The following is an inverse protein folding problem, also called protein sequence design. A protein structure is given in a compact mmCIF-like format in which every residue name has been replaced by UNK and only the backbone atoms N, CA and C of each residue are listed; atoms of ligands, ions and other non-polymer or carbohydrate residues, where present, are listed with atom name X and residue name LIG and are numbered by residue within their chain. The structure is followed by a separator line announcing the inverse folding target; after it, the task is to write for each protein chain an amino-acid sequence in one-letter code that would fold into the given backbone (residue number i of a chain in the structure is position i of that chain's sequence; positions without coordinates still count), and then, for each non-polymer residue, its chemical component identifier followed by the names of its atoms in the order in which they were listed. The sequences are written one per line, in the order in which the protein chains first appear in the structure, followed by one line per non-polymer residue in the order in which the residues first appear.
data_IF_984189933293
#
_entry.id   IF_984189933293
#
_cell.length_a   1.000
_cell.length_b   1.000
_cell.length_c   1.000
_cell.angle_alpha   90.00
_cell.angle_beta   90.00
_cell.angle_gamma   90.00
#
_symmetry.space_group_name_H-M   'P 1'
#
loop_
_entity.id
_entity.type
_entity.pdbx_description
1 polymer ?
#
# COMPACT_ATOMS: atom_id res chain seq x y z
N UNK A 1 -9.63 -1.40 26.59
CA UNK A 1 -9.93 0.26 26.27
C UNK A 1 -9.45 0.48 24.94
N UNK A 2 -10.26 0.93 24.23
CA UNK A 2 -9.76 0.98 22.75
C UNK A 2 -9.32 2.47 23.04
N UNK A 3 -7.95 2.80 22.30
CA UNK A 3 -8.17 4.81 22.31
C UNK A 3 -9.07 5.25 21.74
N UNK A 4 -9.47 6.37 21.73
CA UNK A 4 -11.08 6.87 21.31
C UNK A 4 -9.74 7.45 20.13
N UNK A 5 -8.95 7.80 20.04
CA UNK A 5 -8.00 8.18 18.68
C UNK A 5 -8.19 7.12 17.82
N UNK A 6 -7.86 5.60 17.75
CA UNK A 6 -7.30 5.31 16.69
C UNK A 6 -8.79 4.70 15.90
N UNK A 7 -8.24 4.73 14.51
CA UNK A 7 -9.07 4.67 13.07
C UNK A 7 -9.58 3.23 13.66
N UNK A 8 -10.67 2.82 12.74
CA UNK A 8 -10.90 1.61 12.53
C UNK A 8 -11.48 1.37 11.09
N UNK A 9 -10.65 0.27 10.06
CA UNK A 9 -11.30 -0.47 9.03
C UNK A 9 -12.70 -0.25 8.80
N UNK A 10 -13.23 -0.64 7.23
CA UNK A 10 -14.15 -0.81 7.02
C UNK A 10 -14.70 -2.96 7.31
N UNK A 11 -13.52 -3.48 7.64
CA UNK A 11 -13.40 -4.86 8.19
C UNK A 11 -13.07 -5.21 9.51
N UNK A 12 -13.35 -4.17 10.52
CA UNK A 12 -12.69 -4.24 11.51
C UNK A 12 -13.37 -5.29 12.34
N UNK A 13 -14.61 -5.25 12.41
CA UNK A 13 -15.85 -6.14 12.65
C UNK A 13 -15.68 -7.62 12.72
N UNK A 14 -15.44 -7.54 11.24
CA UNK A 14 -15.41 -9.03 10.36
C UNK A 14 -13.77 -9.41 11.10
N UNK A 15 -12.85 -8.89 11.67
CA UNK A 15 -11.89 -9.37 12.10
C UNK A 15 -11.84 -9.88 13.49
N UNK A 16 -12.75 -9.29 14.19
CA UNK A 16 -12.94 -9.17 15.65
C UNK A 16 -13.82 -10.76 15.52
N UNK A 17 -14.73 -10.55 15.02
CA UNK A 17 -15.68 -12.15 14.84
C UNK A 17 -14.48 -13.59 13.99
N UNK A 18 -13.50 -13.26 13.38
CA UNK A 18 -12.64 -14.24 12.91
C UNK A 18 -11.85 -14.17 13.83
N UNK A 19 -11.84 -14.13 15.25
CA UNK A 19 -10.70 -14.00 16.36
C UNK A 19 -9.67 -13.38 16.02
N UNK A 20 -9.68 -12.70 15.29
CA UNK A 20 -8.36 -11.65 15.47
C UNK A 20 -8.02 -11.23 16.55
N UNK A 21 -6.70 -11.20 16.80
CA UNK A 21 -5.99 -9.96 17.95
C UNK A 21 -5.82 -8.69 16.81
N UNK A 22 -6.79 -8.24 17.75
CA UNK A 22 -6.48 -6.41 17.04
C UNK A 22 -5.35 -5.55 17.97
N UNK A 23 -4.66 -4.84 17.31
CA UNK A 23 -3.65 -3.68 17.52
C UNK A 23 -3.42 -2.68 16.97
N UNK A 24 -3.28 -1.21 17.89
CA UNK A 24 -3.08 -0.65 17.06
C UNK A 24 -2.09 -0.29 16.54
N UNK A 25 -1.86 0.34 14.78
CA UNK A 25 -0.97 0.29 13.83
C UNK A 25 -1.19 1.37 13.17
N UNK A 26 -0.12 2.36 12.93
CA UNK A 26 -0.09 3.60 12.30
C UNK A 26 -2.05 4.49 12.49
N UNK A 27 -2.06 4.45 13.86
CA UNK A 27 -3.41 5.38 14.31
C UNK A 27 -4.90 4.38 13.38
N UNK A 28 -4.57 2.89 13.41
CA UNK A 28 -5.54 2.17 13.15
C UNK A 28 -5.78 1.63 13.95
N UNK A 29 -6.81 0.33 13.92
CA UNK A 29 -6.94 -0.87 15.09
C UNK A 29 -6.86 -2.36 13.60
N UNK A 30 -5.52 -2.57 13.93
CA UNK A 30 -5.98 -3.64 12.44
C UNK A 30 -5.52 -4.91 13.20
N UNK A 31 -5.86 -5.86 12.76
CA UNK A 31 -5.49 -7.63 12.93
C UNK A 31 -4.06 -7.69 12.77
N UNK A 32 -3.45 -8.31 13.89
CA UNK A 32 -2.20 -8.51 13.97
C UNK A 32 -1.90 -10.37 13.68
N UNK A 33 -2.48 -10.86 13.95
CA UNK A 33 -2.68 -12.43 13.80
C UNK A 33 -4.26 -12.58 14.02
N UNK A 34 -4.30 -14.06 13.37
CA UNK A 34 -5.76 -14.63 13.44
C UNK A 34 -4.86 -16.44 14.72
N UNK A 35 -4.62 -16.63 14.40
CA UNK A 35 -4.08 -18.36 14.62
C UNK A 35 -2.60 -18.07 15.30
N UNK A 36 -1.96 -17.83 14.58
CA UNK A 36 -0.71 -17.02 14.79
C UNK A 36 0.54 -17.12 13.75
N UNK A 37 1.06 -15.86 14.11
CA UNK A 37 2.24 -14.86 13.06
C UNK A 37 3.22 -16.09 12.27
N UNK A 38 3.25 -17.56 12.65
CA UNK A 38 4.37 -18.40 12.39
C UNK A 38 3.92 -18.95 11.00
N UNK A 39 2.53 -19.36 11.92
CA UNK A 39 1.53 -20.29 10.66
C UNK A 39 1.04 -19.41 9.33
N UNK A 40 0.38 -18.70 10.21
CA UNK A 40 0.04 -17.19 8.86
C UNK A 40 1.11 -16.89 8.08
N UNK A 41 2.33 -16.89 8.71
CA UNK A 41 3.42 -16.39 7.26
C UNK A 41 4.00 -17.84 6.69
N UNK A 42 3.63 -18.70 7.42
CA UNK A 42 4.04 -19.97 6.37
C UNK A 42 3.05 -20.39 4.99
N UNK A 43 1.92 -20.03 5.74
CA UNK A 43 0.53 -20.23 4.74
C UNK A 43 0.80 -19.24 3.51
N UNK A 44 0.96 -17.74 3.55
CA UNK A 44 1.39 -17.08 2.30
C UNK A 44 2.31 -17.78 1.64
N UNK A 45 3.94 -17.61 2.39
CA UNK A 45 4.74 -18.58 1.84
C UNK A 45 4.66 -20.19 1.05
N UNK A 46 3.21 -20.89 1.71
CA UNK A 46 3.32 -22.59 1.05
C UNK A 46 2.07 -22.37 0.15
N UNK A 47 1.31 -21.08 0.13
CA UNK A 47 -0.33 -21.33 -0.44
C UNK A 47 -1.20 -19.95 -0.89
N UNK A 48 -1.38 -19.12 0.40
CA UNK A 48 -1.79 -17.90 -0.07
C UNK A 48 -2.63 -17.40 1.01
N UNK A 49 -2.41 -15.71 1.08
CA UNK A 49 -2.77 -14.97 2.31
C UNK A 49 -3.69 -13.89 1.70
N UNK A 50 -4.51 -13.75 2.61
CA UNK A 50 -5.74 -12.54 2.34
C UNK A 50 -5.32 -11.11 3.65
N UNK A 51 -4.52 -10.06 3.28
CA UNK A 51 -5.06 -8.99 4.02
C UNK A 51 -5.50 -7.52 3.48
N UNK A 52 -6.42 -7.04 4.94
CA UNK A 52 -6.67 -5.98 5.18
C UNK A 52 -5.93 -4.95 4.69
N UNK A 53 -5.68 -4.35 3.66
CA UNK A 53 -5.16 -2.84 3.47
C UNK A 53 -5.93 -1.67 3.15
N UNK A 54 -7.00 -1.42 4.22
CA UNK A 54 -7.93 -0.51 3.85
C UNK A 54 -7.20 0.92 4.57
N UNK A 55 -6.55 0.53 5.61
CA UNK A 55 -5.78 1.88 5.95
C UNK A 55 -4.89 2.68 5.39
N UNK A 56 -4.45 2.16 4.39
CA UNK A 56 -3.67 2.31 3.13
C UNK A 56 -4.42 3.48 1.95
N UNK A 57 -3.45 4.71 1.83
CA UNK A 57 -4.10 5.83 0.94
C UNK A 57 -4.08 4.78 -0.52
N UNK A 58 -4.62 5.58 -1.54
CA UNK A 58 -4.63 5.11 -2.82
C UNK A 58 -4.53 6.59 -4.01
N UNK A 59 -3.67 6.46 -5.13
CA UNK A 59 -3.31 7.63 -5.75
C UNK A 59 -3.67 7.53 -6.62
N UNK A 60 -3.84 8.74 -8.07
CA UNK A 60 -3.80 8.27 -9.16
C UNK A 60 -3.09 9.52 -9.39
N UNK A 61 -2.06 9.09 -10.07
CA UNK A 61 -1.43 10.22 -11.15
C UNK A 61 -1.86 9.95 -12.38
N UNK A 62 -1.57 11.18 -13.09
CA UNK A 62 -2.24 10.99 -14.83
C UNK A 62 -1.80 12.11 -15.25
N UNK A 63 -1.29 12.24 -16.69
CA UNK A 63 -1.28 13.49 -17.62
C UNK A 63 0.11 13.14 -18.34
N UNK A 64 0.51 13.79 -19.28
CA UNK A 64 2.02 13.57 -20.02
C UNK A 64 2.92 13.76 -19.29
N UNK A 65 3.57 14.02 -17.86
CA UNK A 65 4.06 14.58 -17.48
C UNK A 65 4.31 13.59 -15.81
N UNK A 66 3.66 12.97 -15.73
CA UNK A 66 3.83 11.93 -14.64
C UNK A 66 4.38 11.23 -13.92
N UNK A 67 4.97 10.67 -15.32
CA UNK A 67 5.83 9.50 -14.57
C UNK A 67 7.46 10.35 -14.41
N UNK A 68 7.59 11.69 -15.42
CA UNK A 68 8.75 12.29 -14.98
C UNK A 68 8.25 13.57 -13.39
N UNK A 69 7.73 13.87 -12.99
CA UNK A 69 6.85 14.66 -11.88
C UNK A 69 7.37 13.58 -10.51
N UNK A 70 6.63 12.22 -11.00
CA UNK A 70 7.09 11.36 -9.91
C UNK A 70 8.05 10.67 -9.43
N UNK A 71 8.79 10.53 -10.33
CA UNK A 71 10.75 10.05 -10.55
C UNK A 71 11.32 11.08 -9.95
N UNK A 72 11.14 12.35 -9.89
CA UNK A 72 11.47 13.38 -9.05
C UNK A 72 11.19 13.68 -7.53
N UNK A 73 10.50 12.66 -7.33
CA UNK A 73 9.93 12.79 -5.67
C UNK A 73 9.68 11.79 -5.06
N UNK A 74 10.05 10.32 -5.80
CA UNK A 74 10.86 8.76 -5.18
C UNK A 74 12.01 8.75 -5.55
N UNK A 75 12.73 7.65 -4.32
CA UNK A 75 13.99 7.32 -4.59
C UNK A 75 14.08 5.99 -6.01
N UNK A 76 13.28 5.70 -6.23
CA UNK A 76 13.68 4.91 -7.23
C UNK A 76 13.27 5.39 -8.63
N UNK A 77 13.80 4.41 -9.65
CA UNK A 77 13.79 5.21 -10.71
C UNK A 77 12.46 4.60 -11.40
N UNK A 78 11.34 5.13 -11.55
CA UNK A 78 9.74 4.98 -12.40
C UNK A 78 10.20 4.77 -13.55
N UNK A 79 11.41 5.21 -14.78
CA UNK A 79 11.50 4.86 -15.73
C UNK A 79 11.92 3.31 -16.16
N UNK A 80 12.25 2.57 -15.27
CA UNK A 80 12.78 1.40 -15.47
C UNK A 80 11.48 0.21 -15.33
N UNK A 81 10.24 0.65 -15.00
CA UNK A 81 8.96 0.11 -15.13
C UNK A 81 8.51 0.04 -16.54
N UNK A 82 7.97 -1.78 -16.43
CA UNK A 82 6.89 -1.85 -17.68
C UNK A 82 6.15 -1.48 -17.49
N UNK A 83 4.94 -1.68 -18.25
CA UNK A 83 3.03 -1.66 -17.73
C UNK A 83 2.94 -2.76 -17.14
N UNK A 84 1.60 -2.86 -16.09
CA UNK A 84 1.76 -3.50 -15.54
C UNK A 84 2.65 -4.27 -14.23
N UNK A 85 3.66 -3.80 -13.97
CA UNK A 85 4.88 -4.16 -13.07
C UNK A 85 4.53 -2.95 -11.99
N UNK A 86 4.86 -3.14 -11.04
CA UNK A 86 4.84 -2.87 -9.35
C UNK A 86 6.49 -2.55 -8.79
N UNK A 87 6.70 -1.06 -8.63
CA UNK A 87 7.73 -0.94 -7.85
C UNK A 87 7.58 -0.42 -6.57
N UNK A 88 8.38 -1.18 -5.80
CA UNK A 88 8.75 -0.44 -4.34
C UNK A 88 9.48 0.95 -4.35
N UNK A 89 8.39 1.90 -4.21
CA UNK A 89 9.53 3.17 -3.36
C UNK A 89 9.56 3.86 -2.23
N UNK A 90 10.35 4.81 -2.12
CA UNK A 90 10.36 5.56 -0.75
C UNK A 90 10.23 6.85 -1.14
N UNK A 91 9.52 7.63 0.13
CA UNK A 91 9.03 9.59 -0.20
C UNK A 91 9.58 9.69 0.53
N UNK A 92 10.43 11.03 0.26
CA UNK A 92 11.60 11.74 1.28
C UNK A 92 11.24 13.04 1.54
N UNK A 93 11.63 13.63 2.30
CA UNK A 93 11.31 14.85 2.88
C UNK A 93 12.66 15.53 1.90
N UNK A 94 13.29 17.30 2.44
CA UNK A 94 14.19 17.66 1.63
C UNK A 94 15.33 17.84 2.84
N UNK A 95 15.34 17.06 3.76
CA UNK A 95 16.64 16.32 4.25
C UNK A 95 16.68 14.90 4.82
N UNK A 96 16.13 14.22 3.58
CA UNK A 96 16.33 12.92 3.32
C UNK A 96 15.84 12.23 4.53
N UNK A 97 14.41 12.86 5.09
CA UNK A 97 13.87 11.48 6.24
C UNK A 97 12.64 11.40 5.56
N UNK A 98 12.71 9.59 5.38
CA UNK A 98 11.56 9.09 5.34
C UNK A 98 9.95 10.01 5.48
N UNK A 99 9.11 9.80 4.91
CA UNK A 99 7.82 10.27 4.87
C UNK A 99 6.98 9.09 4.55
N UNK A 100 7.15 8.62 4.06
CA UNK A 100 6.48 7.45 3.52
C UNK A 100 6.97 6.67 2.45
N UNK A 101 6.67 5.24 2.48
CA UNK A 101 6.80 4.24 1.21
C UNK A 101 5.85 3.54 1.08
N UNK A 102 5.71 3.29 -0.31
CA UNK A 102 4.88 3.34 -1.04
C UNK A 102 5.18 2.29 -2.34
N UNK A 103 3.74 1.77 -3.01
CA UNK A 103 4.01 0.59 -4.45
C UNK A 103 3.40 1.31 -5.73
N UNK A 104 4.19 1.39 -6.66
CA UNK A 104 3.86 2.26 -8.08
C UNK A 104 3.43 1.13 -9.20
N UNK A 105 2.13 1.13 -8.90
CA UNK A 105 2.19 0.71 -10.42
C UNK A 105 1.94 1.65 -11.36
N UNK A 106 2.92 0.89 -12.87
CA UNK A 106 2.82 1.61 -13.76
C UNK A 106 1.34 0.84 -14.77
N UNK A 107 -0.07 1.73 -15.30
CA UNK A 107 -0.92 1.33 -16.03
C UNK A 107 -1.37 1.92 -16.76
N UNK A 108 -1.58 1.10 -18.04
CA UNK A 108 -2.38 2.11 -19.74
C UNK A 108 -3.61 1.93 -19.12
N UNK A 109 -4.52 3.62 -19.03
CA UNK A 109 -6.01 2.90 -19.17
C UNK A 109 -6.07 3.63 -20.85
N UNK A 110 -5.88 3.87 -21.40
CA UNK A 110 -6.40 4.31 -22.93
C UNK A 110 -5.86 3.40 -23.96
N UNK A 111 -5.61 2.85 -25.24
CA UNK A 111 -5.26 2.51 -26.21
C UNK A 111 -4.69 3.56 -26.98
N UNK A 112 -5.45 4.52 -27.15
CA UNK A 112 -5.48 6.06 -28.23
C UNK A 112 -4.87 6.89 -27.23
N UNK A 113 -4.27 7.25 -26.22
CA UNK A 113 -3.79 8.61 -25.88
C UNK A 113 -2.51 7.86 -25.00
N UNK A 114 -1.83 8.71 -25.44
CA UNK A 114 -0.75 8.01 -24.56
C UNK A 114 -0.45 8.95 -23.02
N UNK A 115 -1.49 8.63 -22.45
CA UNK A 115 -1.69 9.16 -20.93
C UNK A 115 -1.02 7.88 -20.10
N UNK A 116 -0.33 8.33 -19.31
CA UNK A 116 0.57 7.27 -18.27
C UNK A 116 -0.44 7.58 -17.12
N UNK A 117 -0.71 6.29 -16.53
CA UNK A 117 -1.35 6.38 -15.28
C UNK A 117 -0.63 5.97 -14.35
N UNK A 118 -0.45 6.30 -13.27
CA UNK A 118 0.30 5.58 -11.68
C UNK A 118 -0.68 5.54 -10.85
N UNK A 119 -0.75 4.65 -10.62
CA UNK A 119 -1.69 4.19 -8.95
C UNK A 119 -0.27 3.94 -8.30
N UNK A 120 -0.68 4.77 -7.08
CA UNK A 120 0.28 4.59 -5.39
C UNK A 120 -0.69 3.71 -4.55
#
# INVERSE_FOLDING_TARGET
MTDPDVKSTPLAAKHVELGARMVPFAGWNMPVQYTGILDEHKAVREACGIFDISHMGQFTVAGAAAAAWLNSMLTNDINKLDIGQGQYSIMLNDRAGVIDDLILYLSLIHISEPTRRVVI
#
